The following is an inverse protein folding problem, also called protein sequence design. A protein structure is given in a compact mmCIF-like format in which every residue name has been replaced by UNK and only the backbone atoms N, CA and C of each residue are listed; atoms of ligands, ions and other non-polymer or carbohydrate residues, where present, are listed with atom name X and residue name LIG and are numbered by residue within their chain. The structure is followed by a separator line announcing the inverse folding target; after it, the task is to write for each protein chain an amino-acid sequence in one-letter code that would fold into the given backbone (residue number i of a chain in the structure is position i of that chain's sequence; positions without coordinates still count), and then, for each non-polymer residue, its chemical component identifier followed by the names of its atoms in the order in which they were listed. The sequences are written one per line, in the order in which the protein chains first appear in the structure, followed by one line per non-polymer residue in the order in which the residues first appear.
data_IF_802420390813
#
_entry.id   IF_802420390813
#
_cell.length_a   1.000
_cell.length_b   1.000
_cell.length_c   1.000
_cell.angle_alpha   90.00
_cell.angle_beta   90.00
_cell.angle_gamma   90.00
#
_symmetry.space_group_name_H-M   'P 1'
#
loop_
_entity.id
_entity.type
_entity.pdbx_description
1 polymer ?
#
# COMPACT_ATOMS: atom_id res chain seq x y z
N UNK A 1 -7.55 19.09 9.80
CA UNK A 1 -6.47 17.96 10.56
C UNK A 1 -6.37 17.53 11.78
N UNK A 2 -6.21 16.54 12.31
CA UNK A 2 -6.17 16.49 13.78
C UNK A 2 -5.14 17.04 15.08
N UNK A 3 -5.05 17.19 15.76
CA UNK A 3 -3.86 18.07 16.88
C UNK A 3 -3.30 16.68 17.51
N UNK A 4 -3.20 15.52 17.56
CA UNK A 4 -2.96 14.28 18.00
C UNK A 4 -1.85 13.93 17.70
N UNK A 5 -1.18 14.33 16.80
CA UNK A 5 0.23 13.80 15.68
C UNK A 5 1.26 12.68 17.05
N UNK A 6 1.03 13.60 18.26
CA UNK A 6 2.51 13.49 19.23
C UNK A 6 2.25 11.84 19.53
N UNK A 7 2.96 10.83 19.57
CA UNK A 7 3.25 9.63 19.73
C UNK A 7 2.74 8.72 19.23
N UNK A 8 1.97 9.07 18.44
CA UNK A 8 0.50 8.06 17.59
C UNK A 8 1.63 7.47 15.84
N UNK A 9 1.42 5.82 16.01
CA UNK A 9 1.73 5.67 14.49
C UNK A 9 1.08 6.17 13.20
N UNK A 10 1.21 6.13 11.89
CA UNK A 10 1.01 7.09 10.56
C UNK A 10 -0.67 6.55 10.64
N UNK A 11 -1.40 7.44 10.48
CA UNK A 11 -2.77 7.10 10.32
C UNK A 11 -3.26 8.46 9.58
N UNK A 12 -4.25 8.05 8.72
CA UNK A 12 -5.01 9.10 7.41
C UNK A 12 -6.42 9.45 8.12
N UNK A 13 -6.49 10.57 7.49
CA UNK A 13 -7.47 11.24 8.09
C UNK A 13 -8.92 11.33 7.07
N UNK A 14 -9.88 11.13 8.05
CA UNK A 14 -11.05 10.44 7.15
C UNK A 14 -12.30 11.25 7.44
N UNK A 15 -12.80 12.12 6.69
CA UNK A 15 -14.49 12.67 7.50
C UNK A 15 -15.01 11.20 7.13
N UNK A 16 -15.99 11.12 8.15
CA UNK A 16 -16.97 9.95 8.52
C UNK A 16 -18.55 11.33 8.74
N UNK A 17 -19.43 10.52 8.19
CA UNK A 17 -20.74 11.32 8.43
C UNK A 17 -22.01 9.94 8.80
N UNK A 18 -22.34 9.98 10.37
CA UNK A 18 -23.44 9.77 11.17
C UNK A 18 -24.82 9.95 10.99
N UNK A 19 -25.24 10.21 10.00
CA UNK A 19 -26.77 11.10 10.07
C UNK A 19 -26.79 12.77 10.60
N UNK A 20 -26.66 13.05 11.60
CA UNK A 20 -26.69 14.65 11.91
C UNK A 20 -25.36 14.93 11.90
N UNK A 21 -24.44 13.76 12.97
CA UNK A 21 -23.08 14.00 13.25
C UNK A 21 -21.77 13.61 12.33
N UNK A 22 -21.40 14.42 11.85
CA UNK A 22 -20.04 14.24 11.48
C UNK A 22 -18.38 14.36 11.79
N UNK A 23 -17.60 13.76 12.02
CA UNK A 23 -16.30 14.28 12.32
C UNK A 23 -15.21 13.66 11.39
N UNK A 24 -13.75 14.30 11.69
CA UNK A 24 -12.47 13.77 11.25
C UNK A 24 -11.97 12.78 12.16
N UNK A 25 -11.34 11.45 11.53
CA UNK A 25 -10.96 10.59 12.42
C UNK A 25 -10.16 9.95 11.88
N UNK A 26 -8.97 9.60 12.72
CA UNK A 26 -7.74 9.08 12.53
C UNK A 26 -7.71 7.57 12.35
N UNK A 27 -7.78 6.90 11.13
CA UNK A 27 -7.52 5.51 11.00
C UNK A 27 -6.08 4.98 10.76
N UNK A 28 -5.48 4.37 11.86
CA UNK A 28 -4.24 3.67 12.04
C UNK A 28 -4.08 2.64 11.02
N UNK A 29 -4.14 2.41 9.94
CA UNK A 29 -3.83 1.07 9.30
C UNK A 29 -2.14 1.34 8.42
N UNK A 30 -1.64 0.14 8.70
CA UNK A 30 -0.78 -0.37 8.07
C UNK A 30 -0.46 -0.13 6.92
N UNK A 31 0.90 0.69 6.63
CA UNK A 31 1.01 1.05 4.80
C UNK A 31 0.68 -0.47 3.99
N UNK A 32 1.38 -1.53 4.40
CA UNK A 32 1.28 -2.75 3.83
C UNK A 32 -0.35 -2.69 3.45
N UNK A 33 -1.29 -2.04 4.04
CA UNK A 33 -2.83 -2.73 3.34
C UNK A 33 -3.16 -1.65 1.96
N UNK A 34 -2.07 -0.56 1.84
CA UNK A 34 -2.11 0.13 0.81
C UNK A 34 -2.71 -0.65 -0.78
N UNK A 35 -1.84 -1.91 -1.04
CA UNK A 35 -1.85 -2.50 -2.05
C UNK A 35 -3.16 -3.43 -2.43
N UNK A 36 -3.94 -3.88 -0.97
CA UNK A 36 -5.20 -4.19 -1.17
C UNK A 36 -6.32 -3.40 -2.13
N UNK A 37 -6.19 -1.92 -2.01
CA UNK A 37 -7.30 -1.18 -2.19
C UNK A 37 -6.90 -0.34 -3.22
N UNK A 38 -5.60 -0.64 -3.86
CA UNK A 38 -5.19 0.42 -4.69
C UNK A 38 -6.01 0.47 -6.31
N UNK A 39 -6.57 1.39 -7.08
CA UNK A 39 -7.76 1.74 -7.67
C UNK A 39 -6.22 1.98 -9.21
N UNK A 40 -5.43 1.95 -9.11
CA UNK A 40 -4.25 2.35 -10.13
C UNK A 40 -3.85 1.11 -11.18
N UNK A 41 -3.73 1.36 -12.64
CA UNK A 41 -3.72 -0.06 -13.12
C UNK A 41 -2.21 -0.50 -12.78
N UNK A 42 -1.14 0.56 -13.08
CA UNK A 42 -0.01 0.03 -12.83
C UNK A 42 0.38 -0.88 -11.42
N UNK A 43 -0.44 -0.12 -10.22
CA UNK A 43 -0.12 -1.21 -9.13
C UNK A 43 -0.59 -2.62 -9.37
N UNK A 44 -1.80 -2.40 -9.46
CA UNK A 44 -2.29 -3.60 -10.32
C UNK A 44 -1.74 -4.75 -10.91
N UNK A 45 -1.28 -4.64 -12.27
CA UNK A 45 -0.34 -4.96 -12.79
C UNK A 45 0.86 -5.53 -12.12
N UNK A 46 1.35 -4.72 -11.42
CA UNK A 46 2.78 -4.84 -10.56
C UNK A 46 2.31 -6.15 -9.67
N UNK A 47 1.30 -6.10 -8.88
CA UNK A 47 0.50 -7.27 -7.91
C UNK A 47 0.04 -8.27 -8.31
N UNK A 48 -0.39 -8.68 -9.72
CA UNK A 48 -0.50 -9.84 -10.19
C UNK A 48 0.98 -10.26 -10.88
N UNK A 49 2.13 -9.78 -10.55
CA UNK A 49 3.29 -10.60 -11.01
C UNK A 49 3.61 -10.92 -9.78
N UNK A 50 3.56 -10.97 -8.29
CA UNK A 50 3.97 -11.23 -6.97
C UNK A 50 2.83 -11.91 -6.72
N UNK A 51 1.46 -11.82 -7.44
CA UNK A 51 0.67 -13.04 -6.97
C UNK A 51 0.61 -13.93 -7.70
N UNK A 52 1.37 -14.04 -8.93
CA UNK A 52 1.94 -15.19 -9.74
C UNK A 52 2.85 -16.24 -9.29
N UNK A 53 3.78 -15.66 -8.48
CA UNK A 53 4.59 -15.76 -7.59
C UNK A 53 4.48 -16.53 -6.62
N UNK A 54 3.55 -16.08 -5.62
CA UNK A 54 3.67 -16.56 -3.97
C UNK A 54 2.46 -17.42 -4.20
N UNK A 55 1.01 -17.13 -5.14
CA UNK A 55 0.04 -18.11 -5.16
C UNK A 55 -1.39 -17.35 -4.01
N UNK A 56 -0.83 -16.49 -3.31
CA UNK A 56 -2.09 -16.05 -2.36
C UNK A 56 -1.82 -14.00 -2.41
N UNK A 57 -3.40 -13.53 -2.21
CA UNK A 57 -2.80 -12.61 -2.58
C UNK A 57 -2.38 -11.48 -1.17
N UNK A 58 -2.72 -12.50 -0.03
CA UNK A 58 -2.11 -11.78 1.34
C UNK A 58 -0.41 -11.94 1.53
N UNK A 59 0.29 -12.92 0.63
CA UNK A 59 1.54 -13.36 0.46
C UNK A 59 2.14 -12.06 -0.47
N UNK A 60 1.47 -11.90 -1.54
CA UNK A 60 1.69 -11.30 -2.47
C UNK A 60 1.55 -9.67 -2.34
N UNK A 61 0.56 -9.49 -1.28
CA UNK A 61 0.63 -7.93 -0.68
C UNK A 61 1.91 -7.49 0.44
N UNK A 62 2.39 -8.97 1.19
CA UNK A 62 3.19 -9.00 2.45
C UNK A 62 4.99 -8.62 1.58
N UNK A 63 5.05 -9.72 0.10
CA UNK A 63 6.20 -9.19 -0.37
C UNK A 63 6.67 -8.52 -1.16
N UNK A 64 5.66 -7.67 -1.75
CA UNK A 64 5.84 -6.65 -2.44
C UNK A 64 5.94 -5.29 -1.56
N UNK A 65 5.74 -5.23 -0.44
CA UNK A 65 5.47 -4.16 0.90
C UNK A 65 7.19 -4.47 1.07
N UNK A 66 7.88 -5.00 1.32
CA UNK A 66 9.15 -5.76 1.90
C UNK A 66 9.95 -5.22 0.95
N UNK A 67 10.00 -6.01 -0.56
CA UNK A 67 10.37 -5.51 -1.23
C UNK A 67 10.64 -3.93 -1.89
N UNK A 68 9.64 -3.14 -1.23
CA UNK A 68 9.53 -2.04 -1.74
C UNK A 68 10.40 -1.05 -0.85
N UNK A 69 10.37 -1.41 0.48
CA UNK A 69 10.74 -1.29 1.58
C UNK A 69 12.48 -1.12 1.44
N UNK A 70 12.88 -2.79 0.74
CA UNK A 70 14.00 -2.75 0.86
C UNK A 70 14.84 -1.71 -0.91
N UNK A 71 13.61 -1.64 -1.58
CA UNK A 71 14.01 -0.49 -2.52
C UNK A 71 14.51 0.82 -2.56
N UNK A 72 14.46 1.20 -0.96
CA UNK A 72 14.84 2.44 -0.35
C UNK A 72 13.30 3.09 -0.19
N UNK A 73 12.08 2.01 -0.19
CA UNK A 73 10.44 3.07 0.56
C UNK A 73 9.88 4.48 -0.75
N UNK A 74 10.41 3.85 -2.18
CA UNK A 74 9.66 4.86 -3.26
C UNK A 74 8.11 5.02 -3.18
N UNK A 75 7.84 5.62 -3.02
CA UNK A 75 6.06 6.05 -4.07
C UNK A 75 5.86 4.46 -4.51
N UNK A 76 4.61 4.08 -4.04
CA UNK A 76 3.89 2.77 -4.59
C UNK A 76 3.49 2.46 -6.21
N UNK A 77 3.20 3.84 -6.79
CA UNK A 77 3.57 3.72 -8.55
C UNK A 77 4.96 4.17 -9.29
N UNK A 78 5.91 4.05 -8.61
CA UNK A 78 6.98 4.47 -8.90
C UNK A 78 7.61 2.77 -8.68
N UNK A 79 7.58 2.30 -7.80
CA UNK A 79 7.86 0.94 -7.43
C UNK A 79 7.43 -0.13 -7.96
N UNK A 80 5.53 0.09 -8.54
CA UNK A 80 5.28 -0.78 -9.44
C UNK A 80 5.33 -0.47 -11.02
N UNK A 81 6.19 0.30 -11.08
CA UNK A 81 6.93 0.90 -12.56
C UNK A 81 8.09 -0.15 -12.67
N UNK A 82 8.72 -0.07 -11.72
CA UNK A 82 9.52 -0.82 -11.78
C UNK A 82 9.63 -2.32 -11.83
N UNK A 83 8.75 -2.80 -10.76
CA UNK A 83 8.29 -4.52 -10.72
C UNK A 83 8.38 -4.58 -12.42
N UNK A 84 7.09 -3.95 -13.04
CA UNK A 84 6.49 -3.98 -14.40
C UNK A 84 7.37 -3.61 -15.56
N UNK A 85 8.28 -3.24 -15.21
CA UNK A 85 9.80 -2.99 -16.48
C UNK A 85 10.23 -4.03 -16.27
N UNK A 86 10.85 -4.75 -15.04
CA UNK A 86 11.24 -6.25 -14.89
C UNK A 86 10.29 -7.87 -15.52
N UNK A 87 9.19 -7.30 -15.28
CA UNK A 87 8.01 -8.50 -15.26
C UNK A 87 8.66 -9.57 -14.67
N UNK A 88 9.20 -9.22 -13.04
CA UNK A 88 9.49 -10.53 -12.24
C UNK A 88 9.30 -9.94 -10.69
N UNK A 89 9.23 -10.48 -9.68
CA UNK A 89 9.62 -9.76 -8.74
C UNK A 89 11.16 -9.57 -7.99
N UNK A 90 11.34 -8.53 -7.22
CA UNK A 90 12.41 -7.84 -7.15
C UNK A 90 13.67 -8.83 -6.73
N UNK A 91 13.22 -9.79 -5.89
CA UNK A 91 14.47 -11.11 -5.76
C UNK A 91 15.10 -11.62 -6.66
N UNK A 92 14.75 -11.29 -8.31
CA UNK A 92 14.76 -11.75 -9.42
C UNK A 92 15.19 -11.03 -10.73
N UNK A 93 14.73 -9.56 -10.04
CA UNK A 93 15.63 -8.44 -11.06
C UNK A 93 17.17 -8.65 -11.03
#
# INVERSE_FOLDING_TARGET
ALNNHEGRSYFKEVWICRGQHSDVYGVEEAPECYWAYTTERTEKEALKIYLARYGTLQEAITRIEEDRKADGGLLYLEFARKVNQHQKVMSLW
#
